data_IF_521585473460
#
_entry.id   IF_521585473460
#
_cell.length_a   1.000
_cell.length_b   1.000
_cell.length_c   1.000
_cell.angle_alpha   90.00
_cell.angle_beta   90.00
_cell.angle_gamma   90.00
#
_symmetry.space_group_name_H-M   'P 1'
#
loop_
_entity.id
_entity.type
_entity.pdbx_description
1 polymer ?
#
# COMPACT_ATOMS: atom_id res chain seq x y z
N UNK A 1 25.22 -3.37 -19.59
CA UNK A 1 23.94 -2.67 -19.92
C UNK A 1 22.91 -3.66 -20.73
N UNK A 2 22.52 -4.97 -19.50
CA UNK A 2 21.15 -5.57 -20.50
C UNK A 2 19.64 -5.35 -19.67
N UNK A 3 18.68 -5.12 -20.63
CA UNK A 3 17.46 -4.68 -20.09
C UNK A 3 17.02 -5.86 -19.24
N UNK A 4 15.82 -5.93 -18.03
CA UNK A 4 15.84 -7.31 -17.31
C UNK A 4 14.48 -8.05 -18.16
N UNK A 5 15.10 -9.36 -18.75
CA UNK A 5 14.84 -10.21 -18.88
C UNK A 5 13.30 -11.02 -18.10
N UNK A 6 12.40 -10.97 -19.26
CA UNK A 6 10.69 -11.02 -19.25
C UNK A 6 10.31 -10.69 -20.78
N UNK A 7 10.09 -12.02 -21.16
CA UNK A 7 9.90 -12.05 -22.66
C UNK A 7 8.12 -11.95 -22.82
N UNK A 8 7.69 -11.36 -23.61
CA UNK A 8 6.07 -11.08 -23.75
C UNK A 8 5.60 -12.66 -23.96
N UNK A 9 6.06 -13.77 -24.50
CA UNK A 9 5.90 -14.83 -24.41
C UNK A 9 5.77 -15.44 -23.03
N UNK A 10 6.04 -14.86 -21.88
CA UNK A 10 6.20 -15.28 -20.21
C UNK A 10 4.87 -14.79 -19.94
N UNK A 11 4.50 -13.70 -20.25
CA UNK A 11 3.32 -12.96 -19.84
C UNK A 11 2.11 -13.50 -20.22
N UNK A 12 1.78 -13.71 -21.31
CA UNK A 12 0.98 -14.19 -22.58
C UNK A 12 0.74 -15.49 -21.99
N UNK A 13 1.66 -16.76 -21.80
CA UNK A 13 1.05 -18.05 -21.26
C UNK A 13 1.00 -17.75 -19.58
N UNK A 14 1.00 -17.33 -19.01
CA UNK A 14 0.91 -16.70 -17.40
C UNK A 14 -0.94 -16.19 -17.79
N UNK A 15 -1.40 -15.58 -18.17
CA UNK A 15 -2.56 -15.02 -19.04
C UNK A 15 -3.76 -16.08 -19.02
N UNK A 16 -3.47 -16.88 -19.96
CA UNK A 16 -3.99 -18.22 -20.18
C UNK A 16 -4.37 -19.19 -19.25
N UNK A 17 -3.06 -19.55 -18.63
CA UNK A 17 -3.31 -20.55 -17.14
C UNK A 17 -4.23 -19.69 -16.20
N UNK A 18 -4.42 -18.59 -16.25
CA UNK A 18 -5.47 -18.27 -14.77
C UNK A 18 -6.77 -17.92 -15.55
N UNK A 19 -7.20 -18.67 -16.44
CA UNK A 19 -8.71 -19.00 -16.70
C UNK A 19 -9.49 -17.71 -16.55
N UNK A 20 -10.54 -17.64 -17.81
CA UNK A 20 -11.33 -16.53 -18.42
C UNK A 20 -11.98 -16.13 -17.06
N UNK A 21 -11.85 -15.20 -15.77
CA UNK A 21 -12.59 -14.65 -15.05
C UNK A 21 -12.08 -13.57 -14.86
N UNK A 22 -12.38 -12.14 -15.60
CA UNK A 22 -11.75 -10.62 -16.38
C UNK A 22 -10.54 -10.18 -16.33
N UNK A 23 -10.12 -10.43 -17.88
CA UNK A 23 -8.95 -10.05 -17.69
C UNK A 23 -7.92 -8.59 -17.49
N UNK A 24 -9.04 -7.65 -17.22
CA UNK A 24 -8.67 -6.28 -16.94
C UNK A 24 -7.79 -6.57 -15.35
N UNK A 25 -8.47 -7.54 -14.79
CA UNK A 25 -8.01 -7.60 -12.80
C UNK A 25 -6.48 -8.50 -12.64
N UNK A 26 -6.39 -9.13 -13.60
CA UNK A 26 -5.32 -10.01 -13.41
C UNK A 26 -4.06 -9.57 -14.01
N UNK A 27 -3.70 -8.87 -15.07
CA UNK A 27 -2.97 -8.27 -15.76
C UNK A 27 -1.55 -8.08 -14.68
N UNK A 28 -1.68 -7.21 -13.61
CA UNK A 28 -0.86 -6.28 -12.69
C UNK A 28 -0.33 -7.78 -12.02
N UNK A 29 -1.30 -8.80 -11.28
CA UNK A 29 -0.67 -9.72 -10.28
C UNK A 29 0.48 -10.91 -11.16
N UNK A 30 0.31 -11.05 -12.64
CA UNK A 30 0.56 -11.27 -13.44
C UNK A 30 2.18 -10.78 -13.59
N UNK A 31 1.64 -9.57 -13.88
CA UNK A 31 3.23 -8.78 -14.32
C UNK A 31 3.89 -8.52 -12.70
N UNK A 32 3.35 -8.54 -11.65
CA UNK A 32 4.29 -8.86 -10.31
C UNK A 32 4.67 -10.64 -9.99
N UNK A 33 3.93 -11.20 -10.45
CA UNK A 33 4.53 -12.35 -10.54
C UNK A 33 5.39 -12.85 -11.38
N UNK A 34 5.73 -12.19 -12.34
CA UNK A 34 6.65 -12.73 -13.23
C UNK A 34 8.09 -11.72 -12.25
N UNK A 35 7.83 -10.59 -12.56
CA UNK A 35 9.17 -10.05 -11.49
C UNK A 35 9.63 -10.69 -9.88
N UNK A 36 8.86 -11.23 -9.96
CA UNK A 36 9.04 -11.74 -8.84
C UNK A 36 10.19 -12.90 -8.83
N UNK A 37 10.06 -13.77 -10.59
CA UNK A 37 11.29 -14.53 -10.87
C UNK A 37 12.56 -13.90 -10.88
N UNK A 38 13.10 -12.40 -10.76
CA UNK A 38 14.01 -11.49 -10.98
C UNK A 38 14.91 -12.34 -9.47
N UNK A 39 16.34 -12.68 -10.05
CA UNK A 39 16.78 -12.94 -8.34
C UNK A 39 17.27 -11.82 -7.72
N UNK A 40 17.07 -12.62 -6.49
CA UNK A 40 17.37 -11.16 -5.29
C UNK A 40 16.04 -11.14 -4.87
N UNK A 41 14.58 -11.44 -5.46
CA UNK A 41 13.01 -10.76 -4.88
C UNK A 41 12.70 -12.01 -3.88
N UNK A 42 12.41 -12.17 -3.23
CA UNK A 42 11.47 -13.11 -2.03
C UNK A 42 10.01 -13.16 -2.88
N UNK A 43 10.18 -14.20 -3.62
CA UNK A 43 8.98 -14.66 -4.49
C UNK A 43 7.86 -15.02 -3.46
N UNK A 44 7.93 -15.76 -2.52
CA UNK A 44 6.73 -16.27 -1.80
C UNK A 44 6.56 -14.99 -1.18
N UNK A 45 7.14 -13.45 -0.70
CA UNK A 45 6.73 -12.69 0.02
C UNK A 45 5.62 -11.69 -1.13
N UNK A 46 5.92 -11.91 -2.43
CA UNK A 46 5.37 -10.86 -3.66
C UNK A 46 4.21 -11.47 -3.77
N UNK A 47 4.02 -12.96 -3.43
CA UNK A 47 3.02 -14.21 -3.85
C UNK A 47 1.78 -13.86 -2.92
N UNK A 48 2.46 -13.64 -1.59
CA UNK A 48 1.65 -13.44 -0.13
C UNK A 48 0.68 -12.52 -0.44
N UNK A 49 1.72 -11.04 -0.49
CA UNK A 49 1.31 -9.88 -0.71
C UNK A 49 0.06 -9.72 -1.96
N UNK A 50 0.42 -10.14 -2.90
CA UNK A 50 -0.58 -10.27 -4.09
C UNK A 50 -1.76 -10.66 -3.73
N UNK A 51 -1.85 -11.94 -3.50
CA UNK A 51 -2.72 -12.53 -2.55
C UNK A 51 -3.39 -11.84 -2.15
N UNK A 52 -3.20 -11.54 -0.72
CA UNK A 52 -4.12 -10.61 0.11
C UNK A 52 -4.50 -9.26 -0.15
N UNK A 53 -3.81 -8.62 -1.19
CA UNK A 53 -4.46 -7.47 -1.96
C UNK A 53 -5.43 -7.93 -2.35
N UNK A 54 -4.93 -8.50 -3.53
CA UNK A 54 -6.22 -9.08 -4.19
C UNK A 54 -7.43 -9.16 -3.17
N UNK A 55 -7.60 -10.36 -2.47
CA UNK A 55 -8.64 -10.57 -1.89
C UNK A 55 -9.49 -9.04 -1.31
N UNK A 56 -8.52 -8.62 -0.73
CA UNK A 56 -9.15 -7.34 -0.06
C UNK A 56 -9.67 -6.22 -0.92
N UNK A 57 -9.11 -6.37 -2.35
CA UNK A 57 -9.62 -5.27 -3.22
C UNK A 57 -10.55 -5.98 -4.20
N UNK A 58 -10.97 -7.07 -4.43
CA UNK A 58 -11.83 -7.98 -5.13
C UNK A 58 -12.71 -7.99 -4.15
N UNK A 59 -12.92 -8.50 -2.58
CA UNK A 59 -13.97 -9.45 -2.61
C UNK A 59 -14.51 -8.66 -1.36
N UNK A 60 -15.75 -7.95 -1.32
CA UNK A 60 -16.52 -7.46 -0.53
C UNK A 60 -16.46 -7.29 1.23
N UNK A 61 -16.89 -9.15 1.34
CA UNK A 61 -16.82 -9.45 2.58
C UNK A 61 -15.82 -9.37 2.72
N UNK A 62 -14.46 -9.70 2.09
CA UNK A 62 -13.14 -9.96 2.82
C UNK A 62 -13.39 -8.06 3.59
N UNK A 63 -13.28 -7.52 2.67
CA UNK A 63 -12.78 -5.95 2.77
C UNK A 63 -14.09 -5.58 4.06
N UNK A 64 -14.93 -5.80 4.05
CA UNK A 64 -16.04 -5.83 5.09
C UNK A 64 -15.78 -6.33 6.46
N UNK A 65 -14.96 -7.65 6.54
CA UNK A 65 -14.65 -8.23 7.58
C UNK A 65 -13.03 -7.38 8.05
N UNK A 66 -12.79 -7.37 7.36
CA UNK A 66 -11.14 -6.23 7.86
C UNK A 66 -11.58 -5.08 8.52
N UNK A 67 -12.56 -4.29 7.60
CA UNK A 67 -12.83 -3.27 8.73
C UNK A 67 -13.33 -3.25 9.72
N UNK A 68 -14.44 -4.27 10.37
CA UNK A 68 -14.81 -4.46 11.32
C UNK A 68 -13.84 -4.85 12.13
N UNK A 69 -12.64 -5.31 12.00
CA UNK A 69 -11.51 -5.76 13.37
C UNK A 69 -10.63 -4.57 13.22
N UNK A 70 -10.12 -3.74 12.51
CA UNK A 70 -10.12 -2.38 12.55
C UNK A 70 -10.56 -1.28 13.23
N UNK A 71 -12.20 -1.15 12.85
CA UNK A 71 -12.72 -0.19 13.50
C UNK A 71 -13.32 -0.71 14.93
N UNK A 72 -13.35 -2.10 14.97
CA UNK A 72 -13.39 -2.28 16.70
C UNK A 72 -12.47 -1.64 17.61
N UNK A 73 -11.67 -1.86 16.98
CA UNK A 73 -10.12 -1.15 17.61
C UNK A 73 -10.19 0.35 18.00
N UNK A 74 -10.82 0.99 16.83
CA UNK A 74 -10.98 2.45 16.93
C UNK A 74 -12.02 3.22 18.29
N UNK A 75 -11.57 3.54 19.37
CA UNK A 75 -12.30 3.92 20.28
C UNK A 75 -12.49 5.40 19.90
N UNK A 76 -12.85 6.20 20.90
CA UNK A 76 -13.22 7.79 20.83
C UNK A 76 -12.24 8.55 20.77
N UNK A 77 -11.02 7.84 21.21
CA UNK A 77 -9.93 8.27 21.54
C UNK A 77 -8.74 9.21 20.65
N UNK A 78 -8.04 10.11 20.66
CA UNK A 78 -7.21 10.29 19.35
C UNK A 78 -6.42 9.38 19.05
N UNK A 79 -5.86 8.84 17.67
CA UNK A 79 -5.00 7.89 17.26
C UNK A 79 -4.52 8.41 16.47
N UNK A 80 -2.94 7.78 16.05
CA UNK A 80 -2.20 7.84 15.03
C UNK A 80 -2.45 6.53 14.23
N UNK A 81 -2.58 6.21 12.89
CA UNK A 81 -2.65 5.13 12.19
C UNK A 81 -1.33 5.18 11.34
N UNK A 82 -1.02 3.82 11.44
CA UNK A 82 0.48 3.14 10.81
C UNK A 82 0.24 2.06 9.90
N UNK A 83 0.50 2.64 8.22
CA UNK A 83 -0.23 1.27 7.39
C UNK A 83 1.05 1.09 6.73
N UNK A 84 1.56 -0.22 6.90
CA UNK A 84 2.48 -0.73 6.68
C UNK A 84 1.87 -1.60 5.41
N UNK A 85 2.26 -1.13 3.86
CA UNK A 85 1.90 -2.13 2.58
C UNK A 85 0.64 -2.54 2.53
N UNK A 86 -0.09 -3.61 2.24
CA UNK A 86 -1.46 -3.61 2.22
C UNK A 86 -2.26 -2.80 3.16
N UNK A 87 -2.05 -2.70 4.67
CA UNK A 87 -2.05 -2.39 6.18
C UNK A 87 -2.24 -0.23 5.89
N UNK A 88 -1.57 0.02 4.73
CA UNK A 88 -1.75 1.80 4.03
C UNK A 88 -2.92 1.70 3.59
N UNK A 89 -3.65 0.37 2.58
CA UNK A 89 -4.87 1.03 1.98
C UNK A 89 -6.15 0.26 2.90
N UNK A 90 -5.90 -0.30 3.78
CA UNK A 90 -7.04 -0.76 4.65
C UNK A 90 -6.75 0.39 5.49
N UNK A 91 -5.90 0.88 6.10
CA UNK A 91 -6.06 2.40 7.18
C UNK A 91 -6.54 3.74 6.05
N UNK A 92 -6.43 3.77 5.01
CA UNK A 92 -6.84 4.81 3.83
C UNK A 92 -8.79 4.50 3.66
N UNK A 93 -8.93 3.51 3.75
CA UNK A 93 -10.30 3.07 3.72
C UNK A 93 -11.40 3.65 4.75
N UNK A 94 -10.44 2.60 6.18
CA UNK A 94 -11.03 2.67 7.24
C UNK A 94 -11.21 4.26 7.61
N UNK A 95 -10.38 5.21 7.20
CA UNK A 95 -10.21 6.65 7.70
C UNK A 95 -11.11 7.43 7.25
N UNK A 96 -12.14 6.70 5.67
CA UNK A 96 -12.79 7.36 5.00
C UNK A 96 -14.04 7.04 5.24
N UNK A 97 -14.24 5.51 6.37
CA UNK A 97 -14.87 5.50 6.54
C UNK A 97 -16.38 6.44 7.17
N UNK A 98 -17.24 6.57 7.10
CA UNK A 98 -18.53 7.58 7.77
C UNK A 98 -18.58 6.91 9.54
N UNK A 99 -18.25 5.29 9.53
CA UNK A 99 -18.19 5.13 10.90
C UNK A 99 -17.33 5.33 12.06
N UNK A 100 -16.13 5.94 11.41
CA UNK A 100 -14.67 6.18 12.71
C UNK A 100 -15.19 7.00 13.53
N UNK A 101 -15.25 7.13 14.75
CA UNK A 101 -15.49 7.92 15.81
C UNK A 101 -14.07 8.92 16.45
N UNK A 102 -12.97 8.15 16.89
CA UNK A 102 -12.53 8.89 17.83
C UNK A 102 -11.36 10.17 16.47
N UNK A 103 -10.97 10.74 16.48
CA UNK A 103 -9.90 11.87 15.43
C UNK A 103 -8.38 11.08 15.25
N UNK A 104 -8.00 11.28 13.89
CA UNK A 104 -6.96 10.90 13.48
C UNK A 104 -6.11 11.47 13.59
N UNK A 105 -4.35 11.89 14.25
CA UNK A 105 -3.42 13.10 14.48
C UNK A 105 -2.54 12.59 13.50
N UNK A 106 -2.57 11.13 12.83
CA UNK A 106 -1.98 11.36 11.69
C UNK A 106 -2.04 9.91 11.14
N UNK A 107 -1.99 9.97 9.58
CA UNK A 107 -1.48 8.52 8.83
C UNK A 107 -0.11 8.25 8.42
N UNK A 108 1.09 7.86 8.91
CA UNK A 108 1.91 7.24 8.53
C UNK A 108 1.56 5.99 7.16
N UNK A 109 2.19 6.15 6.19
CA UNK A 109 1.85 5.09 4.94
C UNK A 109 3.37 4.54 4.87
N UNK A 110 3.93 3.25 4.93
CA UNK A 110 5.01 2.60 4.87
C UNK A 110 5.21 1.44 3.53
N UNK A 111 5.97 1.67 2.57
CA UNK A 111 6.14 0.73 1.37
C UNK A 111 4.40 0.65 0.65
N UNK A 112 3.80 1.58 0.77
CA UNK A 112 2.78 2.00 0.16
C UNK A 112 2.35 1.72 -1.32
N UNK A 113 1.75 0.81 -1.28
CA UNK A 113 0.87 0.50 -2.92
C UNK A 113 -0.47 1.26 -3.43
N UNK A 114 -0.57 2.20 -2.39
CA UNK A 114 -2.06 3.34 -2.90
C UNK A 114 -1.50 4.15 -4.39
N UNK A 115 -0.41 4.25 -4.47
CA UNK A 115 0.13 4.99 -6.03
C UNK A 115 -0.22 4.07 -6.73
N UNK A 116 -0.17 2.86 -6.84
CA UNK A 116 -0.33 1.83 -7.91
C UNK A 116 -1.40 1.85 -8.66
N UNK A 117 -1.52 2.13 -9.65
CA UNK A 117 -2.95 2.39 -10.92
C UNK A 117 -3.68 1.25 -10.64
N UNK A 118 -3.28 0.09 -10.07
CA UNK A 118 -4.71 -1.34 -10.68
C UNK A 118 -5.16 -1.51 -8.43
N UNK A 119 -4.04 -0.87 -7.60
CA UNK A 119 -4.92 -0.32 -6.48
C UNK A 119 -5.86 0.68 -6.19
N UNK A 120 -5.21 2.47 -6.69
CA UNK A 120 -6.09 2.98 -6.92
C UNK A 120 -7.19 2.93 -7.50
N UNK A 121 -7.45 2.28 -8.80
CA UNK A 121 -8.81 2.40 -9.27
C UNK A 121 -9.55 1.22 -8.58
N UNK A 122 -9.24 0.67 -7.37
CA UNK A 122 -9.98 -0.38 -6.76
C UNK A 122 -10.28 0.59 -5.48
N UNK A 123 -10.37 1.18 -5.14
CA UNK A 123 -10.42 2.62 -4.15
C UNK A 123 -11.48 2.95 -4.31
N UNK A 124 -12.30 3.64 -3.71
CA UNK A 124 -13.84 4.59 -3.86
C UNK A 124 -13.17 5.85 -4.19
N UNK A 125 -14.04 6.31 -5.46
CA UNK A 125 -13.77 7.61 -6.26
C UNK A 125 -14.70 8.58 -5.84
N UNK A 126 -14.04 10.10 -5.53
CA UNK A 126 -12.90 9.97 -5.56
C UNK A 126 -11.35 9.86 -4.57
N UNK A 127 -10.59 9.91 -5.13
CA UNK A 127 -9.31 9.62 -3.99
C UNK A 127 -9.38 10.76 -3.70
N UNK A 128 -9.07 11.30 -2.45
CA UNK A 128 -9.04 12.51 -1.56
C UNK A 128 -8.30 12.00 0.05
N UNK A 129 -7.97 13.21 0.43
CA UNK A 129 -7.63 12.94 1.56
C UNK A 129 -8.61 12.69 3.18
N UNK A 130 -8.30 11.97 3.80
CA UNK A 130 -8.99 11.40 4.80
C UNK A 130 -9.73 12.58 5.65
N UNK A 131 -11.02 13.04 5.55
CA UNK A 131 -11.50 13.73 6.38
C UNK A 131 -11.20 13.29 7.72
N UNK A 132 -11.13 14.74 8.32
CA UNK A 132 -10.40 14.65 10.10
C UNK A 132 -9.47 14.10 10.24
N UNK A 133 -8.93 13.91 9.26
CA UNK A 133 -6.90 13.86 9.52
C UNK A 133 -5.90 14.79 9.37
N UNK A 134 -5.11 14.97 10.61
CA UNK A 134 -4.50 16.21 10.44
C UNK A 134 -3.44 16.39 10.05
N UNK A 135 -2.58 15.50 9.45
CA UNK A 135 -1.07 14.75 8.90
C UNK A 135 -1.32 13.59 8.22
N UNK A 136 -0.69 13.25 7.13
CA UNK A 136 0.05 12.49 6.36
C UNK A 136 1.55 12.13 5.79
N UNK A 137 2.14 11.52 6.38
CA UNK A 137 3.23 10.78 5.45
C UNK A 137 3.23 9.48 4.80
N UNK A 138 3.79 9.50 3.41
CA UNK A 138 3.72 8.26 2.87
C UNK A 138 5.36 8.18 3.00
N UNK A 139 5.72 7.34 3.55
CA UNK A 139 7.17 6.65 3.24
C UNK A 139 7.56 5.91 2.53
N UNK A 140 8.76 5.52 1.47
CA UNK A 140 8.82 4.45 0.79
C UNK A 140 10.25 3.98 0.57
N UNK A 141 11.06 3.44 0.46
CA UNK A 141 12.49 3.44 -0.27
C UNK A 141 12.24 3.28 -1.88
N UNK A 142 13.21 3.47 -2.11
CA UNK A 142 13.10 3.88 -4.07
C UNK A 142 13.25 2.29 -5.00
N UNK A 143 13.82 1.66 -3.71
CA UNK A 143 14.12 -0.27 -4.32
C UNK A 143 13.24 -1.08 -3.62
N UNK A 144 12.33 -0.60 -3.30
CA UNK A 144 10.92 -1.24 -2.66
C UNK A 144 9.57 -1.43 -4.13
N UNK A 145 9.90 -2.25 -4.50
CA UNK A 145 9.21 -2.68 -5.78
C UNK A 145 7.59 -3.12 -5.16
N UNK A 146 7.16 -2.75 -4.28
CA UNK A 146 5.75 -2.67 -4.03
C UNK A 146 5.23 -1.10 -3.84
N UNK A 147 6.44 -0.23 -3.52
CA UNK A 147 6.07 0.95 -3.46
C UNK A 147 6.62 2.12 -4.32
N UNK A 148 6.74 1.95 -5.62
CA UNK A 148 7.46 2.16 -6.72
C UNK A 148 6.88 3.15 -6.96
N UNK A 149 5.69 3.97 -6.39
CA UNK A 149 5.46 5.85 -6.87
C UNK A 149 5.00 6.02 -5.33
N UNK A 150 5.29 7.20 -5.49
CA UNK A 150 5.29 8.29 -4.23
C UNK A 150 3.60 8.79 -4.29
N UNK A 151 2.85 9.29 -3.75
CA UNK A 151 1.39 9.59 -3.39
C UNK A 151 1.35 11.16 -3.40
N UNK A 152 1.67 11.33 -4.78
CA UNK A 152 1.86 12.73 -5.08
C UNK A 152 0.51 13.24 -6.39
N UNK A 153 0.49 14.05 -6.99
CA UNK A 153 -0.66 14.46 -7.51
C UNK A 153 -0.75 13.97 -8.90
N UNK A 154 0.58 13.13 -9.69
CA UNK A 154 0.31 11.92 -10.93
C UNK A 154 -0.22 10.67 -10.11
N UNK A 155 0.12 10.31 -9.38
CA UNK A 155 -0.19 9.03 -8.91
C UNK A 155 -1.12 8.93 -7.59
N UNK A 156 -1.44 9.62 -6.63
CA UNK A 156 -2.50 9.97 -5.67
C UNK A 156 -2.78 11.13 -5.49
N UNK A 157 -3.52 12.11 -6.38
CA UNK A 157 -3.62 13.11 -6.13
C UNK A 157 -5.06 13.33 -4.80
N UNK A 158 -4.68 14.05 -4.24
CA UNK A 158 -5.51 14.29 -2.78
C UNK A 158 -5.36 15.80 -2.67
N UNK A 159 -6.53 16.09 -2.02
CA UNK A 159 -5.92 17.91 -1.35
C UNK A 159 -6.69 17.72 0.44
N UNK A 160 -5.78 17.92 0.89
CA UNK A 160 -4.21 18.71 0.84
C UNK A 160 -3.33 17.71 0.06
N UNK A 161 -1.91 18.18 -0.14
CA UNK A 161 -1.11 17.24 -0.36
C UNK A 161 -0.13 16.32 0.28
N UNK A 162 -0.11 14.91 0.10
CA UNK A 162 0.26 14.16 1.46
C UNK A 162 1.89 14.47 1.31
N UNK A 163 2.72 14.33 1.83
CA UNK A 163 4.38 14.37 2.59
C UNK A 163 4.85 13.05 2.08
N UNK A 164 5.82 13.32 1.32
CA UNK A 164 6.27 12.23 0.50
C UNK A 164 7.70 11.84 1.88
N UNK A 165 8.29 11.07 1.76
CA UNK A 165 9.59 11.18 2.11
C UNK A 165 10.22 9.70 1.28
N UNK A 166 10.68 9.61 0.28
CA UNK A 166 11.38 8.45 -0.64
C UNK A 166 12.91 8.35 -0.01
N UNK A 167 13.25 8.65 1.07
CA UNK A 167 14.74 8.35 1.57
C UNK A 167 15.06 7.13 2.51
N UNK A 168 14.43 6.32 2.51
CA UNK A 168 14.01 5.58 3.65
C UNK A 168 15.32 4.39 3.06
N UNK A 169 16.16 4.10 3.79
CA UNK A 169 17.28 3.23 2.93
C UNK A 169 16.58 1.99 4.11
N UNK A 170 15.94 0.70 3.69
CA UNK A 170 15.56 -0.02 4.10
C UNK A 170 16.16 -1.29 4.03
N UNK A 171 17.12 -1.76 5.53
CA UNK A 171 17.50 -2.81 5.55
C UNK A 171 17.51 -3.79 5.26
N UNK A 172 15.97 -4.46 5.19
CA UNK A 172 15.41 -5.56 4.87
C UNK A 172 15.94 -6.11 3.46
N UNK A 173 16.31 -7.95 3.22
CA UNK A 173 16.41 -8.28 1.96
C UNK A 173 16.05 -8.11 0.71
N UNK A 174 14.59 -7.74 0.74
CA UNK A 174 13.47 -7.38 0.29
C UNK A 174 13.27 -5.80 -0.01
N UNK A 175 14.07 -4.86 1.06
CA UNK A 175 13.36 -2.99 0.84
C UNK A 175 11.75 -2.84 1.66
N UNK A 176 11.33 -3.92 1.62
CA UNK A 176 9.77 -3.62 1.92
C UNK A 176 9.46 -4.23 3.51
N UNK A 177 10.20 -4.83 4.31
CA UNK A 177 9.93 -4.97 5.66
C UNK A 177 9.86 -3.69 6.22
N UNK A 178 8.92 -4.08 7.60
CA UNK A 178 8.49 -2.56 8.48
C UNK A 178 9.27 -2.51 9.27
N UNK A 179 10.19 -3.24 9.57
CA UNK A 179 11.63 -3.01 10.84
C UNK A 179 12.47 -1.88 9.75
N UNK A 180 12.53 -2.16 8.60
CA UNK A 180 13.48 -1.31 8.07
C UNK A 180 13.18 0.52 7.67
N UNK A 181 11.73 0.64 7.44
CA UNK A 181 10.68 1.35 7.72
C UNK A 181 10.86 2.42 8.84
N UNK A 182 10.57 1.18 10.21
CA UNK A 182 10.17 1.76 11.69
C UNK A 182 11.97 2.12 11.86
N UNK A 183 12.78 1.69 11.36
CA UNK A 183 13.82 2.20 11.99
C UNK A 183 14.43 4.02 11.46
N UNK A 184 14.01 4.07 9.97
CA UNK A 184 14.15 5.37 9.87
C UNK A 184 13.70 6.42 10.58
N UNK A 185 14.73 7.60 10.93
CA UNK A 185 14.72 8.60 11.98
C UNK A 185 13.56 9.63 11.47
N UNK A 186 13.39 9.86 10.04
CA UNK A 186 12.14 10.44 10.06
C UNK A 186 10.84 10.27 10.28
N UNK A 187 10.90 8.87 9.93
CA UNK A 187 9.37 7.89 10.40
C UNK A 187 8.83 8.08 11.65
N UNK A 188 10.72 7.86 12.14
CA UNK A 188 9.93 7.62 13.63
C UNK A 188 10.16 8.60 14.88
N UNK A 189 11.02 9.96 14.01
CA UNK A 189 10.54 11.08 14.57
C UNK A 189 8.83 11.55 14.33
N UNK A 190 8.32 11.79 13.31
CA UNK A 190 6.79 11.93 12.60
C UNK A 190 5.81 11.24 13.63
N UNK A 191 5.79 9.59 13.75
CA UNK A 191 5.27 9.07 14.84
C UNK A 191 5.15 9.69 16.37
N UNK A 192 6.59 9.90 16.87
CA UNK A 192 6.60 10.34 17.90
C UNK A 192 6.44 11.40 18.53
N UNK A 193 6.11 12.53 17.37
CA UNK A 193 5.51 13.94 17.14
C UNK A 193 3.94 13.87 17.07
N UNK A 194 3.62 12.86 16.42
CA UNK A 194 1.91 13.38 16.43
C UNK A 194 1.33 12.18 18.00
N UNK A 195 2.15 11.32 18.47
CA UNK A 195 1.77 10.81 19.61
C UNK A 195 1.67 11.90 20.64
N UNK A 196 2.47 13.03 20.69
CA UNK A 196 2.72 14.10 21.38
C UNK A 196 1.72 15.10 21.52
N UNK A 197 1.21 15.58 20.19
CA UNK A 197 0.35 16.53 20.28
C UNK A 197 -1.15 16.27 20.19
#
# INVERSE_FOLDING_TARGET
>A
MAAAGVTEEQIVAELDAVGSRDPQNWGWVLAARVLSRIPGLDARVIDTWLRDVSLYVTDEAVRRAVHQVVEAELGDEPFVAVGPSLGSVVAYNVLRSAHRRGPCRGLITLGSPLGVPSIRGRLTAPVNYPHRLAAWLNAFDQADIVALRPLDTEFFPTDPLIENHGGVANFTGNRHGIEGYLADGVVAKRIADLLRA
#
